data_IF_300969816103
#
_entry.id   IF_300969816103
#
_cell.length_a   1.000
_cell.length_b   1.000
_cell.length_c   1.000
_cell.angle_alpha   90.00
_cell.angle_beta   90.00
_cell.angle_gamma   90.00
#
_symmetry.space_group_name_H-M   'P 1'
#
loop_
_entity.id
_entity.type
_entity.pdbx_description
1 polymer ?
#
# COMPACT_ATOMS: atom_id res chain seq x y z
N UNK A 1 18.93 4.40 -23.69
CA UNK A 1 17.80 3.06 -23.34
C UNK A 1 17.80 2.32 -22.22
N UNK A 2 17.97 3.01 -21.40
CA UNK A 2 17.79 2.10 -20.04
C UNK A 2 16.34 1.27 -19.26
N UNK A 3 16.04 0.10 -19.38
CA UNK A 3 14.69 -0.20 -19.05
C UNK A 3 14.50 0.13 -17.58
N UNK A 4 13.13 0.55 -17.32
CA UNK A 4 12.83 0.50 -15.72
C UNK A 4 12.61 -0.77 -14.86
N UNK A 5 12.55 -0.95 -13.92
CA UNK A 5 12.63 -2.34 -13.26
C UNK A 5 11.43 -1.88 -12.08
N UNK A 6 10.43 -2.19 -12.88
CA UNK A 6 9.14 -1.93 -11.46
C UNK A 6 8.99 -3.49 -10.75
N UNK A 7 9.00 -2.36 -9.68
CA UNK A 7 9.16 -3.64 -8.15
C UNK A 7 7.63 -4.14 -8.34
N UNK A 8 6.92 -5.43 -8.05
CA UNK A 8 6.13 -5.58 -7.47
C UNK A 8 4.99 -4.89 -6.26
N UNK A 9 4.13 -4.41 -6.59
CA UNK A 9 3.54 -4.17 -5.25
C UNK A 9 2.92 -5.55 -4.20
N UNK A 10 3.45 -5.78 -3.23
CA UNK A 10 2.71 -6.79 -2.20
C UNK A 10 1.76 -7.07 -1.73
N UNK A 11 0.61 -7.06 -2.00
CA UNK A 11 -0.79 -6.79 -1.47
C UNK A 11 -1.52 -8.18 -1.50
N UNK A 12 -0.64 -9.36 -0.94
CA UNK A 12 -1.56 -10.41 -0.33
C UNK A 12 -2.09 -10.43 0.62
N UNK A 13 -3.30 -10.41 0.54
CA UNK A 13 -4.28 -10.64 1.40
C UNK A 13 -4.39 -12.44 1.58
N UNK A 14 -3.93 -13.14 2.32
CA UNK A 14 -4.25 -14.74 2.32
C UNK A 14 -5.78 -14.98 1.88
N UNK A 15 -5.60 -14.78 0.45
CA UNK A 15 -6.25 -16.26 -0.85
C UNK A 15 -6.41 -17.32 -0.06
N UNK A 16 -7.58 -17.78 0.59
CA UNK A 16 -8.37 -19.32 1.42
C UNK A 16 -7.60 -19.91 -0.54
N UNK A 17 -6.83 -21.12 -0.19
CA UNK A 17 -5.89 -22.08 -1.10
C UNK A 17 -7.04 -22.59 -1.58
N UNK A 18 -7.96 -22.50 -3.44
CA UNK A 18 -9.34 -22.83 -3.67
C UNK A 18 -9.18 -24.09 -3.99
N UNK A 19 -10.12 -25.43 -3.87
CA UNK A 19 -10.14 -27.02 -3.98
C UNK A 19 -9.65 -26.78 -5.44
N UNK A 20 -9.46 -26.11 -6.41
CA UNK A 20 -8.47 -26.30 -7.70
C UNK A 20 -6.84 -26.76 -7.35
N UNK A 21 -6.35 -26.43 -6.20
CA UNK A 21 -5.02 -27.06 -5.78
C UNK A 21 -5.02 -28.23 -5.36
N UNK A 22 -5.82 -28.34 -4.19
CA UNK A 22 -5.93 -29.61 -3.87
C UNK A 22 -6.22 -30.69 -4.69
N UNK A 23 -7.69 -31.05 -5.87
CA UNK A 23 -7.80 -31.79 -6.53
C UNK A 23 -6.05 -31.70 -7.06
N UNK A 24 -5.39 -30.91 -7.93
CA UNK A 24 -4.44 -30.56 -9.10
C UNK A 24 -2.98 -31.85 -8.37
N UNK A 25 -2.87 -31.34 -7.04
CA UNK A 25 -2.09 -32.02 -5.87
C UNK A 25 -2.33 -33.35 -5.62
N UNK A 26 -3.78 -33.96 -5.82
CA UNK A 26 -3.80 -35.43 -5.79
C UNK A 26 -3.77 -36.19 -7.13
N UNK A 27 -3.83 -35.15 -8.16
CA UNK A 27 -3.44 -35.81 -9.38
C UNK A 27 -1.96 -35.91 -9.68
N UNK A 28 -1.36 -35.07 -9.62
CA UNK A 28 0.03 -34.99 -9.65
C UNK A 28 0.84 -35.97 -8.42
N UNK A 29 0.12 -36.32 -7.64
CA UNK A 29 0.46 -37.53 -6.68
C UNK A 29 0.36 -39.03 -7.18
N UNK A 30 -0.64 -39.35 -8.00
CA UNK A 30 -1.16 -40.66 -9.03
C UNK A 30 -0.60 -40.45 -9.76
N UNK A 31 0.16 -39.48 -10.82
CA UNK A 31 1.48 -39.79 -11.30
C UNK A 31 2.53 -39.96 -10.71
N UNK A 32 3.38 -39.06 -9.71
CA UNK A 32 4.28 -39.60 -9.51
C UNK A 32 4.12 -40.89 -8.52
N UNK A 33 2.69 -41.44 -7.71
CA UNK A 33 3.44 -42.88 -7.51
C UNK A 33 3.37 -43.82 -8.88
N UNK A 34 2.59 -43.60 -10.05
CA UNK A 34 2.78 -44.32 -10.49
C UNK A 34 4.23 -44.85 -11.20
N UNK A 35 5.09 -43.50 -11.36
CA UNK A 35 6.20 -43.23 -11.87
C UNK A 35 7.36 -44.12 -10.90
N UNK A 36 7.03 -43.32 -9.45
CA UNK A 36 7.80 -44.25 -8.56
C UNK A 36 7.71 -45.82 -8.78
N UNK A 37 6.38 -46.44 -8.57
CA UNK A 37 6.48 -48.32 -8.53
C UNK A 37 7.03 -48.59 -10.25
N UNK A 38 6.53 -47.86 -11.11
CA UNK A 38 7.26 -48.53 -12.05
C UNK A 38 8.81 -48.75 -12.53
N UNK A 39 9.12 -47.38 -11.96
CA UNK A 39 11.20 -47.14 -11.92
C UNK A 39 11.20 -47.68 -10.40
N UNK A 40 10.85 -47.63 -9.23
CA UNK A 40 11.88 -48.15 -8.20
C UNK A 40 11.41 -49.50 -7.44
N UNK A 41 11.87 -50.25 -7.27
CA UNK A 41 11.78 -51.54 -6.42
C UNK A 41 11.28 -51.25 -5.16
N UNK A 42 12.16 -50.27 -4.17
CA UNK A 42 11.66 -49.79 -2.73
C UNK A 42 11.61 -48.56 -2.58
N UNK A 43 10.87 -47.77 -2.00
CA UNK A 43 11.23 -46.42 -1.56
C UNK A 43 10.59 -46.64 -0.06
N UNK A 44 10.56 -45.00 0.19
CA UNK A 44 10.32 -44.62 1.31
C UNK A 44 9.01 -42.83 1.30
N UNK A 45 7.99 -42.59 2.08
CA UNK A 45 7.33 -41.55 2.02
C UNK A 45 8.66 -40.56 1.71
N UNK A 46 9.47 -40.20 2.52
CA UNK A 46 10.83 -39.20 2.00
C UNK A 46 10.46 -39.38 0.67
N UNK A 47 11.18 -40.53 -0.10
CA UNK A 47 11.36 -40.19 -1.43
C UNK A 47 10.27 -39.94 -2.42
N UNK A 48 8.98 -40.74 -1.83
CA UNK A 48 7.67 -39.74 -2.75
C UNK A 48 7.41 -38.44 -2.40
N UNK A 49 7.50 -38.17 -1.35
CA UNK A 49 8.04 -36.40 -1.07
C UNK A 49 8.91 -35.60 -2.26
N UNK A 50 9.78 -36.50 -2.12
CA UNK A 50 10.85 -35.58 -2.96
C UNK A 50 10.13 -35.30 -4.14
N UNK A 51 9.99 -36.37 -5.07
CA UNK A 51 9.47 -36.68 -6.52
C UNK A 51 8.21 -35.70 -6.78
N UNK A 52 7.26 -35.73 -5.99
CA UNK A 52 6.13 -35.08 -5.75
C UNK A 52 6.46 -33.62 -5.55
N UNK A 53 7.13 -33.01 -4.87
CA UNK A 53 8.05 -31.64 -4.81
C UNK A 53 8.41 -30.92 -5.70
N UNK A 54 9.38 -31.77 -6.48
CA UNK A 54 10.30 -31.47 -7.86
C UNK A 54 9.06 -31.01 -8.69
N UNK A 55 8.10 -32.25 -8.76
CA UNK A 55 6.90 -31.87 -9.98
C UNK A 55 6.25 -30.59 -9.70
N UNK A 56 5.54 -30.45 -8.19
CA UNK A 56 4.80 -29.63 -7.71
C UNK A 56 6.19 -27.98 -8.45
N UNK A 57 7.11 -27.99 -7.97
CA UNK A 57 8.35 -27.35 -8.35
C UNK A 57 8.31 -26.55 -9.91
N UNK A 58 8.68 -27.57 -10.68
CA UNK A 58 8.10 -27.55 -11.88
C UNK A 58 7.03 -26.92 -12.51
N UNK A 59 5.65 -26.85 -11.74
CA UNK A 59 4.52 -26.19 -12.19
C UNK A 59 4.50 -25.08 -11.33
N UNK A 60 5.62 -24.51 -10.88
CA UNK A 60 5.52 -23.40 -9.77
C UNK A 60 4.28 -23.15 -8.58
N UNK A 61 4.27 -24.30 -8.05
CA UNK A 61 4.05 -24.23 -6.77
C UNK A 61 4.30 -24.94 -5.62
N UNK A 62 4.33 -24.11 -4.36
CA UNK A 62 4.64 -24.20 -2.98
C UNK A 62 5.12 -25.86 -3.12
N UNK A 63 6.47 -26.13 -2.43
CA UNK A 63 6.34 -27.53 -1.81
C UNK A 63 6.08 -27.49 -1.30
N UNK A 64 5.01 -29.07 -0.37
CA UNK A 64 4.61 -29.64 0.75
C UNK A 64 5.26 -30.34 2.20
N UNK A 65 5.15 -30.51 2.99
CA UNK A 65 5.41 -30.85 3.86
C UNK A 65 4.67 -32.48 3.99
N UNK A 66 5.78 -33.28 5.01
CA UNK A 66 5.47 -34.99 4.78
C UNK A 66 4.02 -34.82 5.58
N UNK A 67 3.93 -34.44 6.93
CA UNK A 67 2.17 -34.28 7.20
C UNK A 67 1.40 -34.12 6.28
N UNK A 68 1.03 -33.24 5.11
CA UNK A 68 0.67 -33.03 3.68
C UNK A 68 0.49 -34.06 3.12
N UNK A 69 1.20 -34.51 2.68
CA UNK A 69 1.58 -35.93 1.70
C UNK A 69 0.81 -37.31 2.80
N UNK A 70 1.25 -37.58 3.71
CA UNK A 70 0.55 -38.23 4.46
C UNK A 70 -1.19 -38.42 4.60
N UNK A 71 -1.75 -36.86 4.65
CA UNK A 71 -3.02 -36.78 4.73
C UNK A 71 -3.50 -37.17 3.43
N UNK A 72 -2.62 -37.09 2.14
CA UNK A 72 -3.02 -36.92 0.79
C UNK A 72 -3.13 -38.88 0.72
N UNK A 73 -2.42 -39.24 0.73
CA UNK A 73 -2.12 -40.75 0.69
C UNK A 73 -3.29 -41.17 1.65
N UNK A 74 -3.95 -40.80 2.82
CA UNK A 74 -4.53 -41.37 4.21
C UNK A 74 -6.21 -41.25 2.50
N UNK A 75 -6.18 -40.24 1.99
CA UNK A 75 -7.41 -39.57 0.93
C UNK A 75 -7.70 -40.20 0.11
N UNK A 76 -6.87 -40.60 -0.78
CA UNK A 76 -6.54 -41.44 -1.71
C UNK A 76 -7.25 -42.84 -1.50
N UNK A 77 -6.56 -43.37 -0.23
CA UNK A 77 -7.17 -44.61 0.69
C UNK A 77 -8.01 -44.69 0.83
N UNK A 78 -8.84 -43.87 1.67
CA UNK A 78 -10.29 -44.04 2.45
C UNK A 78 -11.18 -43.31 1.77
N UNK A 79 -10.80 -42.34 1.35
CA UNK A 79 -11.97 -41.90 0.32
C UNK A 79 -12.31 -41.86 -1.07
N UNK A 80 -11.24 -41.55 -1.96
CA UNK A 80 -11.31 -42.61 -3.28
C UNK A 80 -10.55 -43.85 -3.77
N UNK A 81 -10.34 -44.46 -2.63
CA UNK A 81 -10.18 -46.35 -2.86
C UNK A 81 -9.22 -46.23 -3.72
N UNK A 82 -8.71 -45.34 -4.46
CA UNK A 82 -7.76 -45.79 -5.82
C UNK A 82 -6.38 -45.89 -5.21
N UNK A 83 -5.96 -46.21 -4.29
CA UNK A 83 -4.69 -46.98 -3.74
C UNK A 83 -4.75 -48.14 -2.91
N UNK A 84 -3.84 -49.02 -2.64
CA UNK A 84 -3.51 -49.77 -2.04
C UNK A 84 -2.66 -49.69 -1.33
N UNK A 85 -2.30 -49.23 0.04
CA UNK A 85 -1.42 -49.24 1.05
C UNK A 85 -1.11 -50.40 1.87
N UNK A 86 -0.23 -50.73 1.91
CA UNK A 86 0.21 -51.99 2.55
C UNK A 86 1.65 -51.82 3.09
N UNK A 87 1.59 -51.89 4.43
CA UNK A 87 2.92 -51.72 5.46
C UNK A 87 3.41 -53.36 6.06
N UNK A 88 4.21 -53.79 4.91
CA UNK A 88 5.23 -55.01 5.77
C UNK A 88 6.20 -54.45 6.59
N UNK A 89 5.39 -55.39 7.97
CA UNK A 89 6.65 -54.97 8.84
C UNK A 89 8.32 -55.69 8.71
N UNK A 90 9.52 -55.50 9.22
CA UNK A 90 10.60 -55.88 8.22
C UNK A 90 10.93 -56.84 9.78
N UNK A 91 11.04 -56.53 10.81
CA UNK A 91 11.14 -57.12 11.76
C UNK A 91 11.71 -56.11 13.26
N UNK A 92 11.70 -57.03 14.58
CA UNK A 92 12.01 -56.64 15.70
C UNK A 92 12.85 -55.31 15.52
N UNK A 93 13.91 -54.72 14.65
CA UNK A 93 14.59 -53.42 14.74
C UNK A 93 14.78 -53.17 13.42
N UNK A 94 13.91 -53.47 12.66
CA UNK A 94 14.43 -53.00 11.34
C UNK A 94 13.12 -52.26 10.72
N UNK A 95 12.27 -51.36 11.20
CA UNK A 95 10.93 -51.10 10.95
C UNK A 95 10.02 -51.40 9.77
N UNK A 96 9.31 -50.65 9.41
CA UNK A 96 7.80 -50.98 8.70
C UNK A 96 8.45 -50.04 6.85
N UNK A 97 8.31 -51.61 6.02
CA UNK A 97 8.07 -50.73 4.29
C UNK A 97 6.71 -50.33 4.40
N UNK A 98 6.35 -49.18 3.81
CA UNK A 98 5.18 -49.11 2.72
C UNK A 98 4.85 -48.92 1.48
N UNK A 99 4.26 -49.30 1.19
CA UNK A 99 4.32 -49.77 -0.03
C UNK A 99 2.55 -48.78 -0.51
N UNK A 100 2.81 -48.05 -1.72
CA UNK A 100 1.54 -47.46 -1.82
C UNK A 100 1.22 -47.73 -3.42
N UNK A 101 0.97 -49.01 -4.00
CA UNK A 101 0.04 -49.56 -5.27
C UNK A 101 -0.69 -48.94 -5.76
N UNK A 102 -0.92 -48.58 -6.99
CA UNK A 102 -2.49 -47.90 -7.44
C UNK A 102 -3.51 -48.98 -7.80
N UNK A 103 -4.44 -48.87 -7.20
CA UNK A 103 -5.52 -50.20 -7.38
C UNK A 103 -6.15 -50.28 -9.19
N UNK A 104 -6.00 -49.06 -9.79
CA UNK A 104 -6.23 -48.86 -11.36
C UNK A 104 -5.36 -47.98 -12.03
N UNK A 105 -5.13 -48.06 -13.39
CA UNK A 105 -4.30 -47.64 -14.35
C UNK A 105 -4.57 -45.92 -13.93
N UNK A 106 -3.56 -45.30 -14.31
CA UNK A 106 -3.65 -43.69 -13.59
C UNK A 106 -4.64 -43.02 -14.54
N UNK A 107 -5.30 -43.07 -15.72
CA UNK A 107 -6.08 -42.77 -16.12
C UNK A 107 -7.74 -42.76 -15.50
N UNK A 108 -8.03 -44.05 -15.06
CA UNK A 108 -8.94 -44.87 -14.49
C UNK A 108 -8.79 -43.50 -12.94
N UNK A 109 -7.67 -43.69 -12.39
CA UNK A 109 -7.92 -42.90 -11.05
C UNK A 109 -7.87 -41.37 -11.16
N UNK A 110 -7.51 -40.85 -12.07
CA UNK A 110 -7.99 -39.58 -12.89
C UNK A 110 -9.40 -39.29 -12.72
N UNK A 111 -9.60 -39.90 -13.54
CA UNK A 111 -11.23 -40.09 -13.59
C UNK A 111 -12.16 -39.83 -12.17
N UNK A 112 -11.95 -40.96 -11.53
CA UNK A 112 -12.44 -41.06 -10.16
C UNK A 112 -12.17 -39.82 -9.48
N UNK A 113 -10.83 -39.31 -9.23
CA UNK A 113 -10.90 -37.80 -8.42
C UNK A 113 -11.86 -36.83 -8.84
N UNK A 114 -11.67 -36.59 -10.73
CA UNK A 114 -12.01 -35.16 -11.36
C UNK A 114 -13.70 -35.85 -11.35
N UNK A 115 -14.37 -36.57 -10.69
CA UNK A 115 -15.67 -37.00 -11.21
C UNK A 115 -16.30 -36.47 -9.42
N UNK A 116 -15.72 -36.74 -8.34
CA UNK A 116 -16.26 -36.28 -7.13
C UNK A 116 -15.82 -34.82 -6.67
N UNK A 117 -14.95 -34.44 -7.42
CA UNK A 117 -14.89 -32.83 -7.58
C UNK A 117 -16.09 -32.16 -8.16
N UNK A 118 -16.20 -32.80 -9.41
CA UNK A 118 -17.58 -32.43 -9.99
C UNK A 118 -18.67 -32.36 -9.65
N UNK A 119 -19.00 -33.42 -8.96
CA UNK A 119 -20.37 -34.15 -8.04
C UNK A 119 -20.36 -32.91 -6.82
N UNK A 120 -19.11 -32.80 -6.78
CA UNK A 120 -19.23 -31.93 -4.79
C UNK A 120 -19.52 -30.40 -5.15
N UNK A 121 -18.92 -29.81 -6.37
CA UNK A 121 -19.27 -28.78 -7.36
C UNK A 121 -20.71 -28.48 -7.08
N UNK A 122 -21.54 -29.49 -8.41
CA UNK A 122 -22.43 -29.58 -8.69
C UNK A 122 -23.83 -29.49 -7.25
N UNK A 123 -23.18 -30.72 -6.30
CA UNK A 123 -24.12 -30.43 -4.93
C UNK A 123 -24.26 -29.20 -4.58
N UNK A 124 -22.74 -28.70 -4.39
CA UNK A 124 -23.22 -27.40 -3.41
C UNK A 124 -23.97 -25.87 -4.26
N UNK A 125 -23.78 -25.91 -5.83
CA UNK A 125 -24.96 -25.46 -6.16
C UNK A 125 -26.03 -25.64 -6.21
N UNK A 126 -26.67 -27.18 -6.17
CA UNK A 126 -27.77 -27.34 -5.97
C UNK A 126 -28.49 -27.28 -4.29
N UNK A 127 -27.65 -27.37 -3.45
CA UNK A 127 -28.00 -26.68 -1.97
C UNK A 127 -28.57 -25.31 -1.71
N UNK A 128 -27.47 -24.37 -3.00
CA UNK A 128 -27.71 -23.11 -2.78
C UNK A 128 -29.59 -22.93 -3.71
N UNK A 129 -29.42 -23.83 -4.87
CA UNK A 129 -30.23 -23.28 -5.03
C UNK A 129 -31.60 -24.09 -4.78
N UNK A 130 -31.30 -24.86 -3.51
CA UNK A 130 -32.68 -25.42 -2.87
C UNK A 130 -32.71 -24.27 -1.77
N UNK A 131 -31.87 -23.41 -1.37
CA UNK A 131 -31.78 -22.33 -0.06
C UNK A 131 -32.29 -21.44 -0.73
N UNK A 132 -32.16 -21.41 -1.97
CA UNK A 132 -32.92 -19.93 -2.48
C UNK A 132 -34.19 -20.31 -3.19
N UNK A 133 -34.40 -21.40 -3.19
CA UNK A 133 -36.20 -21.98 -3.77
C UNK A 133 -37.00 -22.38 -2.53
N UNK A 134 -36.37 -23.19 -1.22
CA UNK A 134 -36.48 -22.52 0.42
C UNK A 134 -37.14 -21.04 0.79
N UNK A 135 -36.51 -20.37 0.47
CA UNK A 135 -36.30 -18.68 0.76
C UNK A 135 -37.34 -17.97 0.27
N UNK A 136 -37.78 -18.25 -1.56
CA UNK A 136 -38.86 -18.26 -2.16
C UNK A 136 -39.81 -18.72 -1.89
N UNK A 137 -40.03 -19.92 -1.11
CA UNK A 137 -41.43 -20.44 -0.81
C UNK A 137 -41.58 -19.98 0.45
N UNK A 138 -40.89 -19.52 1.50
CA UNK A 138 -41.12 -19.08 2.90
C UNK A 138 -41.67 -17.39 2.27
N UNK A 139 -41.06 -17.05 1.43
CA UNK A 139 -41.39 -15.71 0.77
C UNK A 139 -42.73 -15.15 -0.19
N UNK A 140 -43.60 -16.61 -0.55
CA UNK A 140 -44.41 -16.31 -0.84
C UNK A 140 -45.54 -15.62 -0.41
N UNK A 141 -45.31 -14.51 0.60
CA UNK A 141 -45.85 -13.13 0.80
C UNK A 141 -45.09 -12.01 0.30
N UNK A 142 -45.21 -11.16 -0.33
CA UNK A 142 -44.95 -10.15 -1.29
C UNK A 142 -43.62 -9.31 0.08
N UNK A 143 -42.25 -9.54 0.18
CA UNK A 143 -41.48 -9.08 1.32
C UNK A 143 -39.91 -8.73 0.70
N UNK A 144 -39.55 -9.42 -0.12
CA UNK A 144 -38.81 -9.70 -0.67
C UNK A 144 -38.07 -9.12 -2.26
N UNK A 145 -38.71 -7.50 -2.65
CA UNK A 145 -38.41 -7.11 -3.68
C UNK A 145 -37.12 -6.16 -2.61
N UNK A 146 -35.49 -6.84 -3.31
CA UNK A 146 -34.37 -6.29 -3.57
C UNK A 146 -34.15 -4.86 -2.82
N UNK A 147 -33.07 -5.42 -1.54
CA UNK A 147 -32.06 -4.26 -0.81
C UNK A 147 -31.71 -3.32 -1.51
N UNK A 148 -31.89 -3.35 -3.11
CA UNK A 148 -30.65 -2.38 -3.77
C UNK A 148 -31.50 -1.35 -5.06
N UNK A 149 -32.81 -1.03 -4.45
CA UNK A 149 -33.51 0.07 -5.46
C UNK A 149 -33.80 1.08 -4.18
N UNK A 150 -33.02 1.52 -3.54
CA UNK A 150 -33.39 2.91 -2.14
C UNK A 150 -34.21 4.24 -2.92
N UNK A 151 -34.55 4.22 -4.26
CA UNK A 151 -34.80 5.15 -4.87
C UNK A 151 -36.35 5.92 -5.19
N UNK A 152 -37.24 4.77 -4.82
CA UNK A 152 -38.57 4.79 -5.36
C UNK A 152 -39.81 4.18 -4.44
N UNK A 153 -39.58 4.21 -3.11
CA UNK A 153 -40.57 3.78 -2.49
C UNK A 153 -40.78 4.61 -1.45
N UNK A 154 -40.59 6.02 -1.85
CA UNK A 154 -40.81 7.36 -0.49
C UNK A 154 -42.21 7.67 -1.59
N UNK A 155 -42.58 7.42 -2.62
CA UNK A 155 -43.84 8.65 -3.05
C UNK A 155 -45.12 7.65 -2.54
N UNK A 156 -45.66 6.61 -2.12
CA UNK A 156 -46.90 6.35 -1.46
C UNK A 156 -47.33 5.42 -0.05
N UNK A 157 -46.34 5.56 1.08
CA UNK A 157 -46.58 5.69 1.95
C UNK A 157 -46.88 7.34 3.34
N UNK A 158 -46.53 7.84 3.20
CA UNK A 158 -46.02 9.00 3.52
C UNK A 158 -47.08 10.33 3.65
N UNK A 159 -48.27 10.02 2.69
CA UNK A 159 -49.11 10.94 2.12
C UNK A 159 -50.75 10.51 2.87
N UNK A 160 -50.70 9.58 3.76
CA UNK A 160 -52.07 9.32 4.33
C UNK A 160 -52.05 9.38 6.23
N UNK A 161 -50.92 9.84 6.67
CA UNK A 161 -51.06 9.88 7.94
C UNK A 161 -50.39 11.33 8.43
N UNK A 162 -50.92 12.06 7.41
CA UNK A 162 -50.48 13.71 8.05
C UNK A 162 -51.31 14.59 9.06
N UNK A 163 -52.80 13.99 9.35
CA UNK A 163 -53.90 14.91 9.86
C UNK A 163 -53.76 13.41 11.01
N UNK A 164 -53.04 13.88 12.48
CA UNK A 164 -53.77 13.91 13.68
C UNK A 164 -52.72 14.12 14.20
N UNK A 165 -53.20 15.62 15.51
CA UNK A 165 -52.77 16.20 16.52
C UNK A 165 -52.00 15.43 17.67
N UNK A 166 -50.52 14.90 17.54
CA UNK A 166 -49.85 14.66 18.66
C UNK A 166 -48.43 15.63 18.43
N UNK A 167 -48.24 16.77 17.34
CA UNK A 167 -46.73 16.75 16.88
C UNK A 167 -45.95 17.77 17.65
N UNK A 168 -45.85 18.60 18.92
CA UNK A 168 -45.29 19.49 19.30
C UNK A 168 -44.10 18.18 20.73
N UNK A 169 -44.80 17.58 20.98
CA UNK A 169 -43.52 17.47 22.18
C UNK A 169 -43.11 16.08 21.89
N UNK A 170 -43.69 15.23 21.15
CA UNK A 170 -42.75 13.72 20.96
C UNK A 170 -41.74 14.07 19.67
N UNK A 171 -41.47 14.71 19.04
CA UNK A 171 -40.85 15.31 18.01
C UNK A 171 -39.50 15.63 18.64
N UNK A 172 -39.57 16.62 19.65
CA UNK A 172 -38.28 17.24 20.23
C UNK A 172 -37.47 16.22 21.07
N UNK A 173 -38.46 15.11 21.68
CA UNK A 173 -37.40 14.34 22.29
C UNK A 173 -37.07 13.46 22.02
N UNK A 174 -37.60 12.83 20.37
CA UNK A 174 -36.75 12.24 19.57
C UNK A 174 -35.35 12.82 19.06
N UNK A 175 -35.38 14.03 19.03
CA UNK A 175 -34.01 14.95 18.78
C UNK A 175 -32.89 14.79 19.46
N UNK A 176 -33.35 14.89 21.00
CA UNK A 176 -32.57 15.30 21.75
C UNK A 176 -32.53 13.92 22.21
N UNK A 177 -33.41 12.50 21.96
CA UNK A 177 -32.42 10.85 21.37
C UNK A 177 -31.42 10.58 20.79
N UNK A 178 -31.87 11.40 19.47
CA UNK A 178 -30.93 11.95 18.51
C UNK A 178 -29.42 12.12 18.46
N UNK A 179 -29.75 13.39 19.51
CA UNK A 179 -28.30 14.07 19.37
C UNK A 179 -27.43 13.19 20.50
N UNK A 180 -28.45 12.62 21.50
CA UNK A 180 -27.57 12.03 22.63
C UNK A 180 -26.52 10.78 21.98
N UNK A 181 -27.42 10.01 21.04
CA UNK A 181 -26.92 9.04 20.62
C UNK A 181 -25.73 8.64 19.80
N UNK A 182 -26.03 9.90 18.35
CA UNK A 182 -24.91 9.88 17.66
C UNK A 182 -23.35 10.69 18.01
N UNK A 183 -23.59 11.05 19.03
CA UNK A 183 -21.89 11.40 19.72
C UNK A 183 -21.10 12.14 18.68
N UNK A 184 -21.81 13.78 18.15
CA UNK A 184 -21.01 14.21 16.81
C UNK A 184 -19.91 15.18 17.74
N UNK A 185 -18.82 14.50 16.62
CA UNK A 185 -17.37 15.71 17.10
C UNK A 185 -17.35 17.50 16.61
N UNK A 186 -18.65 17.88 15.96
CA UNK A 186 -18.42 19.09 15.61
C UNK A 186 -20.11 20.16 16.61
N UNK A 187 -19.29 21.57 16.49
CA UNK A 187 -20.75 21.72 17.33
C UNK A 187 -22.43 22.00 16.50
N UNK A 188 -21.77 21.79 14.74
CA UNK A 188 -22.91 21.53 13.77
C UNK A 188 -24.30 21.36 14.27
N UNK A 189 -24.29 20.33 15.13
CA UNK A 189 -25.77 19.62 15.65
C UNK A 189 -26.64 21.05 16.00
N UNK A 190 -26.09 21.96 16.63
CA UNK A 190 -26.66 23.03 17.60
C UNK A 190 -26.88 24.25 16.84
N UNK A 191 -26.31 24.43 15.48
CA UNK A 191 -26.71 25.15 14.19
C UNK A 191 -28.05 24.45 13.49
N UNK A 192 -28.02 23.19 13.20
CA UNK A 192 -28.74 22.84 12.35
C UNK A 192 -30.12 22.44 13.71
N UNK A 193 -30.44 23.08 14.87
CA UNK A 193 -31.43 22.67 15.48
C UNK A 193 -32.15 24.29 15.66
N UNK A 194 -31.24 25.06 15.43
CA UNK A 194 -31.86 26.39 15.55
C UNK A 194 -32.23 26.72 14.13
N UNK A 195 -32.19 25.88 13.28
CA UNK A 195 -32.60 25.99 11.43
C UNK A 195 -34.58 26.33 12.01
N UNK A 196 -35.27 27.50 11.21
CA UNK A 196 -36.68 27.33 11.44
C UNK A 196 -37.01 26.54 10.69
N UNK A 197 -37.15 25.03 10.88
CA UNK A 197 -37.73 24.00 10.26
C UNK A 197 -38.71 23.19 10.62
N UNK A 198 -39.24 22.10 9.88
CA UNK A 198 -40.09 20.56 10.41
C UNK A 198 -38.58 19.80 10.99
N UNK A 199 -39.35 19.30 12.35
CA UNK A 199 -38.36 18.14 12.96
C UNK A 199 -37.64 16.94 11.99
N UNK A 200 -39.01 16.68 11.00
CA UNK A 200 -38.01 15.58 9.50
C UNK A 200 -37.21 16.06 8.79
N UNK A 201 -36.73 17.29 8.59
CA UNK A 201 -35.70 17.81 8.01
C UNK A 201 -34.76 18.54 8.70
N UNK A 202 -34.73 18.68 10.50
CA UNK A 202 -33.84 18.68 11.37
C UNK A 202 -33.45 17.43 10.97
N UNK A 203 -33.89 16.28 11.41
CA UNK A 203 -33.18 14.73 11.41
C UNK A 203 -32.51 14.14 10.09
N UNK A 204 -32.95 15.08 9.03
CA UNK A 204 -32.52 14.59 7.52
C UNK A 204 -31.06 15.15 7.73
N UNK A 205 -30.81 16.52 8.11
CA UNK A 205 -30.14 16.94 8.12
C UNK A 205 -28.69 16.68 9.06
N UNK A 206 -28.86 16.00 10.43
CA UNK A 206 -28.53 15.45 11.54
C UNK A 206 -27.69 13.95 10.88
N UNK A 207 -28.43 13.20 10.32
CA UNK A 207 -27.95 12.00 9.56
C UNK A 207 -27.12 12.59 8.57
N UNK A 208 -27.04 13.38 7.62
CA UNK A 208 -26.08 13.93 6.86
C UNK A 208 -24.97 14.25 7.25
N UNK A 209 -25.11 14.87 8.17
CA UNK A 209 -23.69 15.30 9.29
C UNK A 209 -23.00 14.51 9.67
N UNK A 210 -23.78 13.40 10.08
CA UNK A 210 -23.20 11.96 11.15
C UNK A 210 -22.65 11.08 9.13
N UNK A 211 -23.26 10.76 8.29
CA UNK A 211 -22.27 10.44 7.31
C UNK A 211 -20.98 11.24 7.05
N UNK A 212 -20.88 12.43 6.87
CA UNK A 212 -20.11 13.39 6.58
C UNK A 212 -18.96 13.01 7.65
N UNK A 213 -18.91 12.68 9.11
CA UNK A 213 -18.43 12.71 10.03
C UNK A 213 -17.49 11.32 9.82
N UNK A 214 -18.10 10.18 9.53
CA UNK A 214 -17.92 8.93 9.22
C UNK A 214 -17.43 8.83 8.15
N UNK A 215 -18.00 9.24 6.87
CA UNK A 215 -16.37 9.44 5.78
C UNK A 215 -15.08 10.49 5.71
N UNK A 216 -14.94 11.40 6.79
CA UNK A 216 -14.05 12.42 7.49
C UNK A 216 -13.46 11.70 8.45
N UNK A 217 -13.61 10.47 9.08
CA UNK A 217 -13.31 10.23 10.17
C UNK A 217 -11.72 10.71 10.77
N UNK A 218 -10.95 10.25 9.66
CA UNK A 218 -9.59 11.09 9.84
C UNK A 218 -9.07 12.27 9.30
N UNK A 219 -9.85 13.56 9.47
CA UNK A 219 -9.88 14.68 9.31
C UNK A 219 -10.50 15.29 10.55
N UNK A 220 -9.66 16.23 11.17
CA UNK A 220 -10.17 17.25 11.92
C UNK A 220 -11.19 17.97 12.27
N UNK A 221 -11.99 17.81 12.99
CA UNK A 221 -13.58 17.74 13.08
C UNK A 221 -13.78 19.57 12.68
N UNK A 222 -12.59 20.31 13.66
CA UNK A 222 -12.40 21.74 13.33
C UNK A 222 -12.52 22.51 11.72
N UNK A 223 -11.99 21.34 10.71
CA UNK A 223 -12.01 21.38 9.63
C UNK A 223 -13.20 20.90 8.73
N UNK A 224 -13.93 20.28 9.51
CA UNK A 224 -15.80 20.12 9.08
C UNK A 224 -16.19 21.00 9.74
N UNK A 225 -16.04 21.91 10.59
CA UNK A 225 -16.75 22.38 11.19
C UNK A 225 -16.76 24.25 10.27
N UNK A 226 -15.79 24.48 9.79
CA UNK A 226 -15.76 25.20 8.93
C UNK A 226 -16.22 25.34 7.50
N UNK A 227 -16.08 24.07 6.99
CA UNK A 227 -16.86 24.15 5.61
C UNK A 227 -17.95 23.77 5.54
N UNK A 228 -18.60 23.03 6.78
CA UNK A 228 -19.97 22.59 6.75
C UNK A 228 -20.98 23.81 7.38
N UNK A 229 -20.61 24.55 8.39
CA UNK A 229 -21.29 25.56 9.13
C UNK A 229 -21.52 26.69 8.12
N UNK A 230 -20.12 26.78 7.25
CA UNK A 230 -20.83 27.82 6.31
C UNK A 230 -21.75 27.57 5.06
N UNK A 231 -21.71 26.06 4.44
CA UNK A 231 -22.63 26.07 3.58
C UNK A 231 -24.28 26.23 4.59
N UNK A 232 -24.32 25.78 5.67
CA UNK A 232 -25.35 26.07 6.66
C UNK A 232 -25.66 27.71 6.69
N UNK A 233 -24.77 28.38 6.88
CA UNK A 233 -25.15 29.68 7.49
C UNK A 233 -25.46 30.13 5.89
N UNK A 234 -25.04 30.25 4.76
CA UNK A 234 -25.33 30.27 3.96
C UNK A 234 -26.92 30.42 2.94
N UNK A 235 -27.31 28.64 3.54
CA UNK A 235 -28.89 28.66 3.20
C UNK A 235 -29.76 28.77 4.20
N UNK A 236 -29.42 29.56 5.40
CA UNK A 236 -30.28 29.35 6.40
C UNK A 236 -32.04 29.84 6.14
N UNK A 237 -32.04 30.59 5.27
CA UNK A 237 -33.06 30.85 5.20
C UNK A 237 -33.99 30.05 3.86
N UNK A 238 -33.51 29.49 3.61
CA UNK A 238 -33.35 27.79 2.65
C UNK A 238 -33.31 26.58 3.27
N UNK A 239 -33.40 25.82 4.24
CA UNK A 239 -33.05 25.19 4.97
C UNK A 239 -33.71 23.32 4.54
N UNK A 240 -34.65 23.51 3.57
CA UNK A 240 -34.87 22.49 3.10
C UNK A 240 -34.04 22.12 1.42
N UNK A 241 -33.61 23.56 0.94
CA UNK A 241 -32.89 23.00 0.04
C UNK A 241 -31.62 22.08 0.36
N UNK A 242 -30.60 22.58 2.02
CA UNK A 242 -29.86 21.50 2.08
C UNK A 242 -30.41 20.21 2.16
N UNK A 243 -31.51 19.74 1.97
CA UNK A 243 -32.30 18.05 2.03
C UNK A 243 -31.55 18.01 0.72
N UNK A 244 -32.36 18.72 0.08
CA UNK A 244 -32.39 18.60 -1.45
C UNK A 244 -30.74 18.18 -1.96
N UNK A 245 -29.67 19.15 -1.73
CA UNK A 245 -28.35 19.56 -2.05
C UNK A 245 -27.45 17.98 -1.96
N UNK A 246 -27.86 17.68 -0.06
CA UNK A 246 -26.94 16.33 -0.09
C UNK A 246 -27.33 14.85 -0.55
N UNK A 247 -29.21 14.93 -0.99
CA UNK A 247 -29.77 14.11 -1.79
C UNK A 247 -28.90 13.83 -3.38
N UNK A 248 -28.82 15.25 -3.90
CA UNK A 248 -28.18 15.01 -5.29
C UNK A 248 -26.54 14.78 -5.19
N UNK A 249 -25.80 14.12 -4.30
CA UNK A 249 -24.51 13.95 -4.38
C UNK A 249 -23.87 15.48 -3.81
N UNK A 250 -24.94 16.11 -3.44
CA UNK A 250 -24.22 17.58 -3.22
C UNK A 250 -22.96 17.58 -2.16
N UNK A 251 -23.12 16.37 -0.76
CA UNK A 251 -22.35 15.78 0.10
C UNK A 251 -21.16 15.59 0.05
N UNK A 252 -21.33 14.44 -1.53
CA UNK A 252 -19.88 13.94 -2.16
C UNK A 252 -18.67 15.16 -2.51
N UNK A 253 -19.78 16.27 -3.06
CA UNK A 253 -18.39 17.39 -4.20
C UNK A 253 -18.38 17.98 -2.67
N UNK A 254 -18.54 18.34 -1.50
CA UNK A 254 -18.28 18.94 -0.45
C UNK A 254 -16.88 17.92 0.34
N UNK A 255 -17.46 16.77 0.04
CA UNK A 255 -15.90 15.53 0.80
C UNK A 255 -14.88 15.28 0.19
N UNK A 256 -15.18 15.90 -0.68
CA UNK A 256 -13.75 16.11 -2.23
C UNK A 256 -13.47 17.24 -1.46
N UNK A 257 -14.21 18.73 -1.60
CA UNK A 257 -13.74 19.57 -1.16
C UNK A 257 -12.82 19.97 -0.25
N UNK A 258 -13.23 19.03 0.97
CA UNK A 258 -12.77 19.22 2.48
C UNK A 258 -11.52 18.29 2.34
N UNK A 259 -11.42 17.06 1.21
CA UNK A 259 -10.06 16.42 1.48
C UNK A 259 -9.11 17.11 0.71
N UNK A 260 -9.80 17.43 -0.45
CA UNK A 260 -8.68 18.67 -1.00
C UNK A 260 -7.93 19.83 -0.46
N UNK A 261 -8.47 20.33 0.48
CA UNK A 261 -8.33 21.35 1.32
C UNK A 261 -7.45 20.83 2.67
N UNK A 262 -8.13 19.94 3.06
CA UNK A 262 -6.89 18.92 4.04
C UNK A 262 -5.21 18.42 3.73
N UNK A 263 -5.18 18.20 2.13
CA UNK A 263 -4.42 17.54 1.55
C UNK A 263 -3.75 19.07 0.75
N UNK A 264 -3.84 20.05 0.56
CA UNK A 264 -3.14 21.55 0.67
C UNK A 264 -2.57 21.47 1.69
N UNK A 265 -3.48 21.90 2.72
CA UNK A 265 -3.16 22.19 3.99
C UNK A 265 -1.67 21.67 4.60
N UNK A 266 -1.88 19.83 4.27
CA UNK A 266 -0.72 18.78 5.13
C UNK A 266 0.56 19.85 3.89
N UNK A 267 0.34 19.53 2.75
CA UNK A 267 1.36 20.05 2.24
C UNK A 267 2.31 21.66 1.85
N UNK A 268 1.55 22.48 2.71
CA UNK A 268 1.65 23.41 3.41
C UNK A 268 2.69 23.43 4.22
N UNK A 269 1.97 22.71 5.17
CA UNK A 269 2.71 22.44 6.88
C UNK A 269 3.98 21.83 6.69
N UNK A 270 4.21 20.96 5.84
CA UNK A 270 5.72 20.34 5.44
C UNK A 270 6.12 21.18 4.87
N UNK A 271 5.90 22.19 3.98
CA UNK A 271 6.56 23.32 3.31
C UNK A 271 7.43 24.06 4.44
N UNK A 272 6.59 24.67 5.70
CA UNK A 272 6.79 26.01 6.61
C UNK A 272 7.94 24.44 7.67
N UNK A 273 7.75 23.36 8.13
CA UNK A 273 8.32 22.39 8.79
C UNK A 273 10.28 22.52 7.97
N UNK A 274 10.12 21.84 6.74
CA UNK A 274 11.37 21.89 5.93
C UNK A 274 12.54 23.28 6.32
N UNK A 275 11.41 24.15 5.63
CA UNK A 275 11.76 25.92 5.57
C UNK A 275 12.59 26.42 7.53
N UNK A 276 11.76 26.10 8.23
CA UNK A 276 12.00 26.10 9.60
C UNK A 276 13.31 25.54 10.08
N UNK A 277 13.67 23.98 9.01
CA UNK A 277 15.02 22.96 9.34
C UNK A 277 16.10 23.56 8.39
N UNK A 278 15.72 24.26 7.41
CA UNK A 278 16.76 25.07 6.65
C UNK A 278 17.36 25.91 7.18
N UNK A 279 16.36 26.91 7.85
CA UNK A 279 17.21 27.85 8.65
C UNK A 279 17.80 27.65 10.35
N UNK A 280 17.18 26.46 10.88
CA UNK A 280 18.02 26.00 11.83
C UNK A 280 19.14 25.52 11.45
N UNK A 281 20.28 25.18 10.24
CA UNK A 281 21.03 24.58 9.57
C UNK A 281 21.84 25.32 9.22
N UNK A 282 20.98 26.59 8.70
CA UNK A 282 21.88 27.64 7.84
C UNK A 282 22.74 28.46 9.19
N UNK A 283 21.70 28.36 10.61
CA UNK A 283 22.33 28.84 11.82
C UNK A 283 23.67 28.10 12.22
N UNK A 284 23.92 27.00 12.17
CA UNK A 284 24.72 25.81 12.19
C UNK A 284 25.64 26.10 11.00
N UNK A 285 26.00 27.18 9.87
CA UNK A 285 26.90 27.10 9.07
C UNK A 285 26.80 26.30 8.06
N UNK A 286 25.68 26.03 7.78
CA UNK A 286 25.77 25.15 6.52
C UNK A 286 25.44 26.28 5.47
N UNK A 287 25.79 25.91 4.09
CA UNK A 287 25.23 26.33 3.05
C UNK A 287 23.79 26.18 2.42
N UNK A 288 23.49 27.90 2.02
CA UNK A 288 21.90 27.73 2.10
C UNK A 288 21.64 27.03 0.72
N UNK A 289 22.14 26.73 0.09
CA UNK A 289 22.10 26.48 -1.58
C UNK A 289 22.10 24.48 -1.58
N UNK A 290 22.80 24.27 -1.22
CA UNK A 290 23.06 23.03 -0.59
C UNK A 290 21.97 22.32 0.03
N UNK A 291 21.41 23.33 1.30
CA UNK A 291 20.46 22.82 1.65
C UNK A 291 18.90 22.80 0.97
N UNK A 292 18.82 23.97 0.40
CA UNK A 292 17.46 23.88 -0.65
C UNK A 292 17.48 22.74 -1.19
N UNK A 293 19.03 22.60 -2.34
CA UNK A 293 18.54 21.21 -3.10
C UNK A 293 18.33 20.02 -2.59
N UNK A 294 19.24 19.61 -0.91
CA UNK A 294 18.29 18.32 -0.44
C UNK A 294 17.23 18.52 -0.17
N UNK A 295 16.55 19.95 0.43
CA UNK A 295 15.32 19.59 1.14
C UNK A 295 14.52 19.38 0.02
N UNK A 296 14.56 20.35 -1.20
CA UNK A 296 13.49 20.36 -2.25
C UNK A 296 13.43 19.01 -2.85
N UNK A 297 14.55 18.13 -2.76
CA UNK A 297 14.00 16.72 -3.22
C UNK A 297 13.15 15.70 -1.66
N UNK A 298 13.72 15.83 -1.10
CA UNK A 298 13.15 15.80 0.21
C UNK A 298 11.57 15.92 -0.19
N UNK A 299 11.08 17.40 -0.26
CA UNK A 299 9.52 17.60 -0.29
C UNK A 299 9.20 17.19 -1.35
N UNK A 300 10.00 16.43 -2.85
CA UNK A 300 9.13 16.35 -3.89
C UNK A 300 8.80 14.19 -3.12
N UNK A 301 9.65 13.52 -2.83
CA UNK A 301 9.74 11.90 -2.04
C UNK A 301 8.03 12.04 -0.87
N UNK A 302 8.04 13.51 -0.45
CA UNK A 302 6.77 13.52 1.20
C UNK A 302 5.61 13.74 0.63
N UNK A 303 5.77 14.65 -0.74
CA UNK A 303 4.70 15.75 -0.81
C UNK A 303 3.39 14.74 -0.95
N UNK A 304 3.59 13.35 -1.13
CA UNK A 304 2.43 12.29 -1.54
C UNK A 304 1.94 12.06 -0.11
N UNK A 305 3.08 11.82 0.79
CA UNK A 305 2.63 11.20 2.10
C UNK A 305 3.45 11.93 3.35
N UNK A 306 3.19 12.96 3.68
CA UNK A 306 3.39 14.16 3.93
C UNK A 306 3.76 14.13 5.66
N UNK A 307 2.42 13.42 6.59
CA UNK A 307 2.13 12.35 7.94
C UNK A 307 3.74 11.99 8.19
N UNK A 308 4.87 11.31 7.76
CA UNK A 308 6.13 10.78 8.18
C UNK A 308 6.85 12.20 8.75
N UNK A 309 6.73 13.15 7.97
CA UNK A 309 7.20 14.28 8.12
C UNK A 309 6.43 15.14 9.58
N UNK A 310 5.24 15.36 9.02
CA UNK A 310 4.32 16.41 10.34
C UNK A 310 4.16 15.78 11.52
N UNK A 311 4.31 14.75 11.62
CA UNK A 311 4.02 13.88 12.39
C UNK A 311 5.24 13.27 13.54
N UNK A 312 6.18 14.59 13.53
CA UNK A 312 7.94 14.19 13.80
C UNK A 312 7.79 13.39 15.42
N UNK A 313 6.88 13.60 15.86
CA UNK A 313 6.32 13.51 17.54
C UNK A 313 6.43 11.84 17.45
N UNK A 314 5.29 11.34 16.68
CA UNK A 314 5.57 9.75 16.25
C UNK A 314 6.53 9.15 15.49
N UNK A 315 6.97 10.05 14.72
CA UNK A 315 7.80 9.10 13.61
C UNK A 315 9.53 9.83 13.28
N UNK A 316 10.40 9.27 13.59
CA UNK A 316 11.88 9.68 13.61
C UNK A 316 12.22 9.96 12.41
N UNK A 317 11.20 10.32 11.51
CA UNK A 317 11.42 10.49 10.08
C UNK A 317 12.23 11.81 9.60
N UNK A 318 11.39 12.55 10.15
CA UNK A 318 12.38 14.07 10.22
C UNK A 318 13.84 14.17 10.54
N UNK A 319 13.60 13.44 12.00
CA UNK A 319 15.31 13.58 12.64
C UNK A 319 16.03 12.62 11.42
N UNK A 320 15.57 11.59 11.23
CA UNK A 320 16.70 10.90 10.36
C UNK A 320 17.20 11.48 9.24
N UNK A 321 16.08 12.35 8.55
CA UNK A 321 16.54 13.52 7.33
C UNK A 321 17.71 14.24 7.79
N UNK A 322 17.30 15.20 8.31
CA UNK A 322 18.22 16.16 8.94
C UNK A 322 19.83 15.66 9.71
N UNK A 323 19.51 14.37 10.23
CA UNK A 323 20.88 13.86 10.51
C UNK A 323 21.80 13.32 9.17
N UNK A 324 20.77 12.58 8.08
CA UNK A 324 21.26 12.09 6.45
C UNK A 324 21.60 13.68 5.85
N UNK A 325 20.92 14.73 5.94
CA UNK A 325 21.21 16.41 5.48
C UNK A 325 22.63 16.83 6.08
N UNK A 326 23.37 16.71 7.05
CA UNK A 326 24.21 16.93 7.87
C UNK A 326 25.46 16.49 6.83
N UNK A 327 25.23 14.71 7.51
CA UNK A 327 26.16 13.85 6.39
C UNK A 327 26.62 14.09 4.98
N UNK A 328 25.42 14.31 4.14
CA UNK A 328 25.88 14.29 2.79
C UNK A 328 26.34 15.58 2.34
N UNK A 329 25.78 16.96 3.39
CA UNK A 329 26.22 18.44 2.91
C UNK A 329 27.73 18.50 3.38
N UNK A 330 28.20 17.77 4.71
CA UNK A 330 29.75 17.77 5.36
C UNK A 330 30.61 16.80 4.03
N UNK A 331 30.02 15.53 3.62
CA UNK A 331 31.04 14.94 2.21
C UNK A 331 31.25 16.09 1.30
N UNK A 332 30.54 16.96 0.91
CA UNK A 332 30.03 17.58 -0.83
C UNK A 332 31.51 18.66 -0.14
N UNK A 333 31.26 19.54 1.52
CA UNK A 333 32.72 20.13 1.66
C UNK A 333 33.52 20.34 1.71
N UNK A 334 33.74 19.04 2.75
CA UNK A 334 35.04 18.23 2.51
C UNK A 334 35.52 17.62 1.37
N UNK A 335 35.05 17.50 0.14
CA UNK A 335 35.24 17.08 -0.77
C UNK A 335 35.92 18.70 -2.11
N UNK A 336 35.13 19.25 -1.39
CA UNK A 336 35.11 20.69 -1.87
C UNK A 336 36.93 21.07 -1.49
N UNK A 337 37.07 21.65 0.07
CA UNK A 337 38.41 21.60 0.45
C UNK A 337 39.23 20.91 -0.09
N UNK A 338 39.33 19.49 0.08
CA UNK A 338 40.28 18.99 -0.67
C UNK A 338 40.72 19.25 -2.42
N UNK A 339 39.77 19.54 -2.67
CA UNK A 339 40.00 19.57 -4.48
C UNK A 339 40.89 20.91 -4.63
N UNK A 340 40.33 22.24 -3.20
CA UNK A 340 40.80 23.09 -3.19
C UNK A 340 42.42 23.28 -2.94
N UNK A 341 42.68 22.95 -1.89
CA UNK A 341 44.06 22.32 -1.49
C UNK A 341 44.77 21.55 -2.57
N UNK A 342 44.27 20.84 -3.00
CA UNK A 342 44.76 19.52 -4.41
C UNK A 342 45.15 21.25 -5.29
N UNK A 343 44.23 21.79 -5.87
CA UNK A 343 44.70 23.12 -6.49
C UNK A 343 45.51 23.72 -6.42
N UNK A 344 46.09 24.38 -5.17
CA UNK A 344 46.74 25.28 -4.49
C UNK A 344 47.85 24.65 -4.19
N UNK A 345 48.03 23.28 -3.83
CA UNK A 345 49.52 22.79 -4.14
C UNK A 345 49.78 22.67 -5.42
N UNK A 346 49.44 22.12 -6.31
CA UNK A 346 49.89 22.00 -7.78
C UNK A 346 50.16 23.59 -8.23
N UNK A 347 49.47 24.54 -7.66
CA UNK A 347 49.70 25.78 -8.20
C UNK A 347 51.28 26.47 -7.49
N UNK A 348 51.35 25.86 -6.46
CA UNK A 348 52.20 26.62 -5.68
C UNK A 348 53.26 25.91 -6.74
N UNK A 349 53.27 24.42 -6.64
CA UNK A 349 54.54 23.47 -6.97
C UNK A 349 54.89 24.07 -8.28
N UNK A 350 53.76 24.12 -9.28
CA UNK A 350 53.94 24.75 -11.21
C UNK A 350 55.05 26.00 -10.70
N UNK A 351 54.38 26.95 -9.90
CA UNK A 351 55.00 28.34 -10.42
C UNK A 351 56.64 28.25 -9.68
N UNK A 352 56.81 27.57 -8.53
CA UNK A 352 58.22 27.58 -7.93
C UNK A 352 58.80 26.81 -9.02
N UNK A 353 58.30 26.10 -9.78
CA UNK A 353 59.82 25.13 -11.48
C UNK A 353 59.43 26.41 -12.49
N UNK A 354 58.68 27.01 -12.51
CA UNK A 354 58.45 28.05 -13.82
C UNK A 354 58.74 30.00 -14.02
N UNK A 355 58.91 30.11 -12.69
CA UNK A 355 59.30 31.20 -12.02
C UNK A 355 60.57 31.69 -12.41
N UNK A 356 61.31 30.75 -12.59
CA UNK A 356 62.87 31.10 -12.67
C UNK A 356 62.86 31.30 -14.50
N UNK A 357 61.97 30.71 -15.14
CA UNK A 357 62.47 30.64 -16.83
C UNK A 357 61.35 31.49 -17.60
N UNK A 358 59.70 32.30 -17.00
CA UNK A 358 58.93 32.90 -17.11
C UNK A 358 58.84 34.28 -16.48
N UNK A 359 58.20 35.22 -16.81
CA UNK A 359 58.24 36.11 -16.31
C UNK A 359 56.79 36.25 -15.61
N UNK A 360 56.79 36.54 -13.81
CA UNK A 360 55.55 36.33 -13.22
C UNK A 360 54.25 37.15 -13.02
N UNK A 361 54.46 38.35 -14.38
CA UNK A 361 53.21 38.82 -15.04
C UNK A 361 52.79 38.15 -15.85
N UNK A 362 52.81 37.40 -16.48
CA UNK A 362 52.93 36.15 -17.69
C UNK A 362 52.27 35.24 -17.19
N UNK A 363 53.01 34.64 -16.02
CA UNK A 363 53.30 33.11 -15.74
C UNK A 363 51.87 32.87 -14.34
N UNK A 364 51.34 33.94 -13.88
CA UNK A 364 50.28 33.91 -12.77
C UNK A 364 49.04 33.81 -13.57
N UNK A 365 48.49 34.66 -14.49
CA UNK A 365 47.35 34.45 -15.04
C UNK A 365 47.01 33.12 -15.97
N UNK A 366 48.32 32.63 -16.74
CA UNK A 366 48.60 31.25 -17.68
C UNK A 366 48.08 30.20 -16.57
N UNK A 367 48.64 30.16 -15.69
CA UNK A 367 48.57 29.26 -14.32
C UNK A 367 47.39 28.88 -13.83
N UNK A 368 46.51 30.17 -13.76
CA UNK A 368 45.50 30.00 -13.13
C UNK A 368 44.32 29.86 -14.11
N UNK A 369 44.12 30.30 -15.11
CA UNK A 369 43.45 29.83 -16.44
C UNK A 369 43.33 27.78 -16.47
N UNK A 370 45.13 27.90 -16.66
CA UNK A 370 45.14 26.13 -16.72
C UNK A 370 44.93 25.41 -15.50
N UNK A 371 44.46 25.89 -14.50
CA UNK A 371 44.34 25.01 -13.31
C UNK A 371 42.58 25.51 -12.92
N UNK A 372 42.05 26.23 -13.51
CA UNK A 372 40.47 26.60 -13.54
C UNK A 372 40.20 25.61 -14.55
N UNK A 373 40.73 24.97 -15.68
CA UNK A 373 40.42 24.28 -16.84
C UNK A 373 40.48 23.07 -16.80
N UNK A 374 41.51 22.58 -16.05
CA UNK A 374 41.31 21.46 -15.98
C UNK A 374 40.67 20.66 -14.69
N UNK A 375 39.76 19.82 -15.18
CA UNK A 375 38.79 19.30 -14.19
C UNK A 375 39.20 18.15 -13.46
N UNK A 376 40.71 17.20 -13.48
CA UNK A 376 40.99 16.49 -13.45
C UNK A 376 42.30 16.40 -12.30
N UNK A 377 42.73 17.39 -11.68
CA UNK A 377 44.07 17.98 -11.17
C UNK A 377 44.80 16.41 -10.51
N UNK A 378 45.77 16.22 -10.86
CA UNK A 378 46.57 15.12 -9.82
C UNK A 378 47.85 15.12 -9.92
N UNK A 379 48.56 15.00 -8.34
CA UNK A 379 50.25 15.12 -8.61
C UNK A 379 50.43 14.06 -9.43
N UNK A 380 50.58 12.89 -9.96
CA UNK A 380 50.81 12.22 -10.65
C UNK A 380 51.36 13.13 -11.83
N UNK A 381 50.55 14.01 -12.40
CA UNK A 381 50.95 14.83 -13.65
C UNK A 381 52.22 15.84 -13.43
N UNK A 382 51.74 16.09 -12.10
CA UNK A 382 52.88 17.02 -11.66
C UNK A 382 54.48 16.55 -11.73
N UNK A 383 54.35 15.33 -11.26
CA UNK A 383 56.01 14.40 -10.63
C UNK A 383 56.31 13.93 -12.05
N UNK A 384 55.73 14.01 -13.36
CA UNK A 384 55.50 13.26 -14.28
C UNK A 384 55.80 14.22 -15.46
N UNK A 385 56.36 15.57 -14.89
CA UNK A 385 56.52 16.90 -15.81
C UNK A 385 55.35 17.04 -16.61
N UNK A 386 54.06 15.88 -16.75
CA UNK A 386 53.67 16.65 -18.20
C UNK A 386 52.52 18.32 -17.91
N UNK A 387 52.29 18.16 -16.55
CA UNK A 387 51.43 19.59 -16.41
C UNK A 387 52.70 20.52 -17.30
N UNK A 388 53.93 20.69 -16.66
CA UNK A 388 54.56 21.57 -16.69
C UNK A 388 55.07 21.90 -18.38
N UNK A 389 55.19 21.14 -18.86
CA UNK A 389 55.51 20.86 -20.22
C UNK A 389 53.91 21.50 -21.13
N UNK A 390 53.33 21.06 -20.55
CA UNK A 390 51.50 21.99 -21.20
C UNK A 390 52.10 23.26 -20.97
N UNK A 391 51.94 23.73 -19.73
CA UNK A 391 52.29 25.02 -19.41
C UNK A 391 53.42 25.97 -19.91
N UNK A 392 54.73 25.27 -20.28
CA UNK A 392 55.88 25.94 -21.28
C UNK A 392 55.22 26.33 -22.55
N UNK A 393 54.43 25.26 -23.23
CA UNK A 393 53.90 25.44 -24.88
C UNK A 393 52.59 26.26 -24.71
N UNK A 394 52.03 27.23 -23.72
CA UNK A 394 51.11 27.46 -23.68
C UNK A 394 51.82 29.41 -23.60
N UNK A 395 52.77 29.45 -22.81
CA UNK A 395 53.55 30.57 -22.04
C UNK A 395 54.60 30.94 -22.85
N UNK A 396 55.48 29.77 -23.70
CA UNK A 396 56.58 29.76 -25.15
C UNK A 396 55.58 30.64 -26.14
#
# INVERSE_FOLDING_TARGET
MKTIKQNPLNTTKKIKKTTKNFQHNLIVLISTLNFINLNLKKYTQKHILYFLNKNLERNKQKPIKLKTLQNYLYILEKKFKVTLNYCKHLGKNSGSETYYKLKYEKEKCYLIINTYFKEKITNKINEFIQRIKKFNKTNGSVKWECINNTNNIYKYKEYRNIHKNSKKTINNEILKKYLSKCNFKTEIPSLIMNLETTHSIKIHHLRNLKHIENDLKEIDPENIEKHVSNAIKENINNPGYLCKFFKKNGYKKLINKIKETNKKNKKEILRKILKEKIKELENEQYKKEDLERFFNKTYEIYKTKPHFIIEYKKYPDLNKLVKRAKKEIFKIQDKILRLKSIKNNIFSILLEQLRHKIEEDKLIPALKKFIENEPNLRYSKVFDNSYYNNLIKIVS
#
